data_IF_041016054342
#
_entry.id   IF_041016054342
#
_cell.length_a   1.000
_cell.length_b   1.000
_cell.length_c   1.000
_cell.angle_alpha   90.00
_cell.angle_beta   90.00
_cell.angle_gamma   90.00
#
_symmetry.space_group_name_H-M   'P 1'
#
loop_
_entity.id
_entity.type
_entity.pdbx_description
1 polymer ?
#
# COMPACT_ATOMS: atom_id res chain seq x y z
N UNK A 1 48.37 -35.00 25.48
CA UNK A 1 47.55 -34.51 25.31
C UNK A 1 46.90 -33.71 23.96
N UNK A 2 46.79 -33.92 22.89
CA UNK A 2 46.88 -33.62 21.47
C UNK A 2 45.44 -31.85 21.26
N UNK A 3 46.07 -30.95 20.91
CA UNK A 3 45.30 -29.69 20.59
C UNK A 3 44.21 -29.86 20.12
N UNK A 4 43.27 -29.24 19.98
CA UNK A 4 41.69 -29.41 19.74
C UNK A 4 42.35 -28.86 18.63
N UNK A 5 40.97 -29.75 17.41
CA UNK A 5 40.41 -29.73 16.31
C UNK A 5 40.22 -28.42 15.81
N UNK A 6 40.78 -27.44 15.03
CA UNK A 6 39.98 -26.03 14.44
C UNK A 6 38.68 -26.63 13.72
N UNK A 7 37.89 -25.79 14.71
CA UNK A 7 36.11 -25.75 13.56
C UNK A 7 36.45 -26.04 12.16
N UNK A 8 35.71 -27.13 11.65
CA UNK A 8 35.56 -27.41 10.11
C UNK A 8 34.86 -25.80 9.51
N UNK A 9 35.67 -25.75 8.44
CA UNK A 9 34.83 -24.45 7.84
C UNK A 9 33.56 -24.82 7.43
N UNK A 10 32.84 -23.34 7.97
CA UNK A 10 30.86 -23.86 7.51
C UNK A 10 30.89 -23.43 5.74
N UNK A 11 30.36 -24.74 5.69
CA UNK A 11 29.55 -25.45 4.45
C UNK A 11 29.48 -24.37 3.33
N UNK A 12 29.96 -23.84 2.18
CA UNK A 12 30.12 -22.62 1.35
C UNK A 12 29.30 -23.21 0.51
N UNK A 13 28.16 -24.43 0.73
CA UNK A 13 27.19 -24.69 -0.27
C UNK A 13 25.97 -24.18 0.12
N UNK A 14 25.19 -24.28 -0.88
CA UNK A 14 23.64 -23.87 -0.90
C UNK A 14 22.77 -24.70 0.27
N UNK A 15 22.51 -24.55 1.16
CA UNK A 15 21.35 -25.89 1.32
C UNK A 15 20.18 -26.19 0.08
N UNK A 16 20.08 -27.51 0.19
CA UNK A 16 19.56 -28.43 -0.55
C UNK A 16 17.93 -28.90 -0.31
N UNK A 17 17.38 -28.50 1.06
CA UNK A 17 16.55 -28.30 1.02
C UNK A 17 15.47 -26.96 1.49
N UNK A 18 13.89 -27.18 1.10
CA UNK A 18 13.48 -25.84 1.11
C UNK A 18 13.38 -24.89 2.28
N UNK A 19 13.12 -25.70 3.43
CA UNK A 19 13.26 -24.58 5.10
C UNK A 19 14.86 -24.18 5.08
N UNK A 20 15.38 -24.78 4.93
CA UNK A 20 17.18 -23.83 5.20
C UNK A 20 17.06 -23.34 4.06
N UNK A 21 16.85 -23.19 3.10
CA UNK A 21 16.83 -22.33 1.61
C UNK A 21 16.11 -20.82 2.00
N UNK A 22 14.97 -21.09 2.71
CA UNK A 22 14.22 -20.41 2.64
C UNK A 22 14.53 -19.10 4.07
N UNK A 23 14.90 -19.99 5.80
CA UNK A 23 16.03 -19.24 6.67
C UNK A 23 16.96 -18.64 5.84
N UNK A 24 17.84 -18.82 5.10
CA UNK A 24 19.19 -18.38 4.33
C UNK A 24 18.86 -17.07 3.90
N UNK A 25 17.76 -17.41 3.02
CA UNK A 25 17.26 -16.19 2.31
C UNK A 25 16.38 -15.22 2.78
N UNK A 26 15.50 -15.39 4.20
CA UNK A 26 15.36 -14.36 5.02
C UNK A 26 16.29 -13.98 5.76
N UNK A 27 17.50 -14.68 6.39
CA UNK A 27 18.31 -14.14 7.05
C UNK A 27 18.84 -12.65 6.10
N UNK A 28 19.26 -12.99 4.58
CA UNK A 28 20.00 -12.20 3.77
C UNK A 28 19.38 -11.50 3.34
N UNK A 29 17.37 -11.34 3.50
CA UNK A 29 17.33 -10.39 3.12
C UNK A 29 17.25 -9.62 4.67
N UNK A 30 16.90 -9.86 6.03
CA UNK A 30 17.19 -9.09 7.00
C UNK A 30 17.99 -8.31 7.06
N UNK A 31 19.57 -8.85 6.58
CA UNK A 31 20.79 -8.67 6.62
C UNK A 31 20.99 -6.79 5.83
N UNK A 32 19.81 -7.58 4.66
CA UNK A 32 19.99 -6.48 3.15
C UNK A 32 19.17 -5.36 3.93
N UNK A 33 17.61 -5.68 4.96
CA UNK A 33 16.79 -4.33 5.19
C UNK A 33 17.64 -3.69 6.31
N UNK A 34 18.73 -4.49 7.34
CA UNK A 34 19.36 -3.48 8.56
C UNK A 34 20.24 -2.29 7.95
N UNK A 35 21.13 -3.14 6.86
CA UNK A 35 21.69 -1.99 6.02
C UNK A 35 21.73 -1.41 4.81
N UNK A 36 20.13 -1.21 4.56
CA UNK A 36 19.62 -0.55 3.43
C UNK A 36 20.05 1.25 4.04
N UNK A 37 20.21 1.56 2.34
CA UNK A 37 20.22 3.06 2.67
C UNK A 37 19.28 4.09 3.03
N UNK A 38 18.01 3.20 2.63
CA UNK A 38 16.62 3.56 3.02
C UNK A 38 16.33 3.80 4.68
N UNK A 39 15.61 4.70 5.86
CA UNK A 39 15.13 3.97 6.98
C UNK A 39 14.14 3.14 6.76
N UNK A 40 13.97 2.54 7.33
CA UNK A 40 13.07 1.56 7.39
C UNK A 40 12.67 1.50 9.48
N UNK A 41 11.27 1.21 9.74
CA UNK A 41 10.73 1.34 10.98
C UNK A 41 9.48 -0.22 10.94
N UNK A 42 9.79 -0.33 11.55
CA UNK A 42 8.27 -1.63 11.66
C UNK A 42 7.73 -1.73 12.90
N UNK A 43 6.64 -1.99 12.83
CA UNK A 43 5.50 -1.70 13.86
C UNK A 43 4.69 -3.05 14.10
N UNK A 44 4.92 -3.45 15.19
CA UNK A 44 3.26 -4.48 15.56
C UNK A 44 2.44 -4.43 15.47
N UNK A 45 1.41 -5.26 15.67
CA UNK A 45 -0.41 -5.14 15.73
C UNK A 45 -1.01 -3.66 16.47
N UNK A 46 0.07 -4.04 17.78
CA UNK A 46 -0.83 -2.79 18.27
C UNK A 46 -0.34 -1.14 17.82
N UNK A 47 0.61 -1.50 17.12
CA UNK A 47 0.59 -0.11 16.10
C UNK A 47 1.95 0.71 17.05
N UNK A 48 2.90 -0.23 18.06
CA UNK A 48 3.93 -0.12 18.65
C UNK A 48 5.10 0.04 17.49
N UNK A 49 5.99 1.11 17.95
CA UNK A 49 7.61 0.53 16.94
C UNK A 49 8.12 -0.48 17.42
N UNK A 50 8.63 -1.41 17.10
CA UNK A 50 9.63 -2.72 17.21
C UNK A 50 10.86 -2.72 16.94
N UNK A 51 11.26 -2.14 15.78
CA UNK A 51 12.18 -2.17 15.39
C UNK A 51 12.62 -1.17 14.50
N UNK A 52 14.32 -0.45 14.07
CA UNK A 52 14.14 0.94 13.04
C UNK A 52 15.73 -0.14 12.63
N UNK A 53 15.96 0.36 11.49
CA UNK A 53 17.07 0.09 10.97
C UNK A 53 18.02 1.74 10.92
N UNK A 54 19.54 1.52 10.62
CA UNK A 54 20.49 2.02 10.91
C UNK A 54 20.36 3.75 10.81
N UNK A 55 19.63 3.64 9.45
CA UNK A 55 19.49 5.20 8.43
C UNK A 55 18.06 5.68 9.29
N UNK A 56 17.11 4.85 9.35
CA UNK A 56 16.17 5.35 10.24
C UNK A 56 16.22 5.96 11.50
N UNK A 57 17.62 5.32 12.18
CA UNK A 57 18.13 6.41 13.53
C UNK A 57 18.76 7.40 13.41
N UNK A 58 19.08 8.03 12.17
CA UNK A 58 19.45 9.46 11.82
C UNK A 58 18.09 9.96 12.00
N UNK A 59 17.52 10.08 11.63
CA UNK A 59 15.93 10.38 11.89
C UNK A 59 15.46 11.22 13.44
N UNK A 60 15.75 10.35 14.83
CA UNK A 60 15.82 10.18 15.74
C UNK A 60 15.70 11.59 16.07
N UNK A 61 16.88 12.65 16.61
CA UNK A 61 17.17 13.58 17.40
C UNK A 61 16.42 14.51 16.73
N UNK A 62 16.05 14.81 14.78
CA UNK A 62 15.35 15.70 14.17
C UNK A 62 13.57 15.56 14.86
N UNK A 63 13.22 14.39 15.14
CA UNK A 63 11.72 14.05 15.81
C UNK A 63 11.77 13.91 17.10
N UNK A 64 12.79 14.42 17.73
CA UNK A 64 13.03 14.82 19.11
C UNK A 64 13.17 13.71 20.11
N UNK A 65 13.95 12.72 19.35
CA UNK A 65 14.20 11.45 20.40
C UNK A 65 15.91 11.54 20.49
N UNK A 66 16.42 11.40 21.33
CA UNK A 66 17.54 11.25 21.24
C UNK A 66 18.62 9.75 21.78
N UNK A 67 17.90 9.12 22.05
CA UNK A 67 17.78 7.51 22.08
C UNK A 67 16.65 6.96 21.70
N UNK A 68 17.24 5.92 21.18
CA UNK A 68 16.75 4.86 20.37
C UNK A 68 15.34 3.92 21.26
N UNK A 69 15.87 3.90 22.47
CA UNK A 69 15.13 3.86 23.42
C UNK A 69 13.59 4.59 24.23
N UNK A 70 13.77 5.62 23.35
CA UNK A 70 12.77 6.83 24.07
C UNK A 70 11.48 6.65 22.50
N UNK A 71 12.05 5.83 21.52
CA UNK A 71 11.18 5.35 20.46
C UNK A 71 10.91 4.33 20.45
N UNK A 72 11.62 3.07 20.59
CA UNK A 72 11.21 1.34 20.21
C UNK A 72 10.55 1.72 21.24
N UNK A 73 9.32 0.91 21.37
CA UNK A 73 8.31 0.44 22.24
C UNK A 73 7.31 0.94 22.66
N UNK A 74 7.24 2.34 22.28
CA UNK A 74 6.09 3.11 21.64
C UNK A 74 4.95 3.48 20.92
N UNK A 75 4.24 3.66 21.11
CA UNK A 75 3.19 3.75 20.08
C UNK A 75 3.11 4.65 18.89
N UNK A 76 3.41 4.41 17.16
CA UNK A 76 3.71 4.87 16.65
C UNK A 76 3.08 5.97 16.11
N UNK A 77 2.04 6.54 16.68
CA UNK A 77 1.58 7.60 16.76
C UNK A 77 1.74 8.91 17.67
N UNK A 78 2.38 8.50 18.40
CA UNK A 78 3.04 9.35 19.75
C UNK A 78 4.36 9.57 19.32
N UNK A 79 5.32 9.09 18.40
CA UNK A 79 6.82 9.00 18.37
C UNK A 79 6.73 9.60 16.92
N UNK A 80 5.77 9.07 15.91
CA UNK A 80 5.83 9.81 13.98
C UNK A 80 4.25 10.33 14.19
N UNK A 81 4.44 12.13 13.76
CA UNK A 81 3.36 12.35 13.65
C UNK A 81 2.86 12.24 12.40
N UNK A 82 1.48 12.24 12.31
CA UNK A 82 0.48 11.80 11.07
C UNK A 82 0.82 10.94 10.25
N UNK A 83 1.68 9.79 11.10
CA UNK A 83 1.46 8.30 10.35
C UNK A 83 0.21 7.82 9.64
N UNK A 84 0.22 6.89 8.73
CA UNK A 84 -0.52 6.21 8.35
C UNK A 84 -0.63 4.45 8.41
N UNK A 85 0.16 4.15 9.64
CA UNK A 85 0.39 3.10 9.61
C UNK A 85 -1.01 2.37 10.51
N UNK A 86 -1.90 2.60 11.19
CA UNK A 86 -3.05 2.06 12.02
C UNK A 86 -3.98 1.88 10.73
N UNK A 87 -3.95 2.83 9.58
CA UNK A 87 -5.02 2.60 8.22
C UNK A 87 -4.68 1.12 7.87
N UNK A 88 -2.96 0.50 7.45
CA UNK A 88 -2.75 -0.31 6.82
C UNK A 88 -3.00 -1.20 7.90
N UNK A 89 -2.70 -1.25 9.13
CA UNK A 89 -2.78 -2.35 9.88
C UNK A 89 -4.45 -3.03 9.98
N UNK A 90 -5.27 -1.81 9.58
CA UNK A 90 -6.65 -2.10 10.02
C UNK A 90 -7.42 -2.64 8.84
N UNK A 91 -6.78 -2.21 7.34
CA UNK A 91 -7.64 -2.23 6.24
C UNK A 91 -6.63 -3.61 5.90
N UNK A 92 -5.29 -3.83 5.63
CA UNK A 92 -4.29 -4.85 5.52
C UNK A 92 -3.96 -4.11 4.06
N UNK A 93 -4.25 -2.95 3.48
CA UNK A 93 -4.11 -2.90 2.11
C UNK A 93 -2.59 -1.28 2.42
N UNK A 94 -1.60 -1.88 1.24
CA UNK A 94 -0.82 -1.17 1.98
C UNK A 94 -0.69 0.27 1.19
N UNK A 95 -0.19 1.07 1.41
CA UNK A 95 0.16 2.37 0.88
C UNK A 95 1.50 2.69 0.19
N UNK A 96 1.72 2.33 -0.87
CA UNK A 96 3.27 2.25 -1.67
C UNK A 96 3.70 3.55 -2.02
N UNK A 97 2.91 4.57 -2.33
CA UNK A 97 3.58 5.69 -2.04
C UNK A 97 3.12 7.02 -0.92
N UNK A 98 3.40 7.62 -0.39
CA UNK A 98 2.61 8.89 0.49
C UNK A 98 3.31 10.08 1.24
N UNK A 99 3.31 10.98 1.01
CA UNK A 99 3.89 12.32 1.61
C UNK A 99 3.58 12.18 3.14
N UNK A 100 4.64 12.05 4.08
CA UNK A 100 4.75 12.10 5.44
C UNK A 100 5.49 13.71 5.89
N UNK A 101 4.47 14.21 6.39
CA UNK A 101 5.03 15.95 7.04
C UNK A 101 5.66 15.10 8.31
N UNK A 102 6.30 15.27 8.90
CA UNK A 102 6.60 15.64 10.89
C UNK A 102 7.47 16.28 11.10
N UNK A 103 8.27 16.41 12.30
CA UNK A 103 9.35 17.29 12.84
C UNK A 103 10.35 17.21 11.88
N UNK A 104 10.65 16.47 10.90
CA UNK A 104 11.97 15.85 10.26
C UNK A 104 12.14 16.09 9.46
N UNK A 105 11.06 16.19 8.68
CA UNK A 105 10.98 17.02 7.37
C UNK A 105 9.71 16.53 6.66
N UNK A 106 9.83 16.73 5.48
CA UNK A 106 9.05 16.31 4.50
C UNK A 106 9.25 14.78 3.66
N UNK A 107 8.90 13.32 3.61
CA UNK A 107 9.15 12.27 3.13
C UNK A 107 8.66 11.58 2.44
N UNK A 108 8.96 11.44 1.47
CA UNK A 108 8.23 9.68 0.85
C UNK A 108 8.41 8.61 1.09
N UNK A 109 7.24 8.37 1.51
CA UNK A 109 7.47 6.90 2.14
C UNK A 109 6.42 5.60 1.60
N UNK A 110 6.65 4.39 1.91
CA UNK A 110 5.59 3.08 1.71
C UNK A 110 5.32 2.74 3.23
N UNK A 111 4.06 1.85 3.44
CA UNK A 111 3.88 0.99 4.37
C UNK A 111 3.28 -0.65 3.74
N UNK A 112 4.19 -1.38 4.25
CA UNK A 112 3.50 -2.53 3.60
C UNK A 112 3.25 -3.72 4.89
N UNK A 113 1.62 -3.70 4.71
CA UNK A 113 1.59 -4.39 6.23
C UNK A 113 2.24 -6.21 5.44
N UNK A 114 2.50 -6.60 6.90
CA UNK A 114 3.49 -7.95 7.25
C UNK A 114 2.16 -8.67 7.50
N UNK A 115 1.73 -10.43 7.39
CA UNK A 115 1.25 -11.12 7.36
C UNK A 115 1.82 -12.47 7.92
N UNK A 116 0.90 -12.90 8.62
CA UNK A 116 1.55 -14.56 9.00
C UNK A 116 1.07 -15.24 7.70
N UNK A 117 1.08 -16.86 8.31
CA UNK A 117 0.92 -17.98 7.39
C UNK A 117 -0.66 -18.22 7.00
N UNK A 118 -1.18 -17.37 8.09
CA UNK A 118 -2.82 -17.18 8.20
C UNK A 118 -3.53 -16.53 7.09
N UNK A 119 -2.65 -15.31 6.73
CA UNK A 119 -3.00 -14.27 6.08
C UNK A 119 -3.40 -12.90 6.88
N UNK A 120 -3.08 -12.93 8.34
CA UNK A 120 -3.51 -12.04 9.25
C UNK A 120 -2.71 -11.40 9.69
N UNK A 121 -2.82 -9.85 9.40
CA UNK A 121 -1.67 -8.41 9.12
C UNK A 121 -1.07 -8.58 11.08
N UNK A 122 -0.29 -8.74 11.09
CA UNK A 122 0.67 -8.89 12.31
C UNK A 122 1.92 -7.54 12.49
N UNK A 123 2.16 -6.32 11.65
CA UNK A 123 2.74 -5.33 11.51
C UNK A 123 2.54 -5.11 9.93
N UNK A 124 3.22 -3.70 10.00
CA UNK A 124 3.39 -3.19 8.96
C UNK A 124 5.08 -2.48 8.54
N UNK A 125 5.33 -3.05 7.66
CA UNK A 125 7.21 -2.08 7.23
C UNK A 125 6.79 -1.02 6.87
N UNK A 126 7.39 -0.17 7.55
CA UNK A 126 7.44 1.46 6.92
C UNK A 126 9.01 1.61 6.01
N UNK A 127 8.70 2.76 5.09
CA UNK A 127 10.01 2.43 4.05
C UNK A 127 10.32 4.02 3.63
N UNK A 128 11.23 4.80 4.45
CA UNK A 128 11.52 5.86 3.62
C UNK A 128 12.31 5.92 2.55
N UNK A 129 11.41 5.97 1.40
CA UNK A 129 12.10 6.30 -0.16
C UNK A 129 13.40 7.35 -0.51
N UNK A 130 12.89 8.37 0.02
CA UNK A 130 13.78 9.71 -0.03
C UNK A 130 13.64 10.69 1.33
N UNK A 131 14.31 11.23 1.61
CA UNK A 131 14.83 11.28 3.15
C UNK A 131 14.60 13.04 2.94
N UNK A 132 14.82 13.66 1.73
CA UNK A 132 14.62 15.20 1.27
C UNK A 132 14.39 15.13 -0.30
N UNK A 133 13.31 15.74 -0.70
CA UNK A 133 13.09 15.80 -1.48
C UNK A 133 13.79 17.21 -2.26
N UNK A 134 14.83 16.92 -2.52
CA UNK A 134 15.83 17.44 -3.33
C UNK A 134 15.29 18.64 -4.23
N UNK A 135 15.79 19.72 -4.58
CA UNK A 135 15.07 20.70 -5.24
C UNK A 135 14.54 19.75 -6.87
N UNK A 136 15.06 18.97 -7.44
CA UNK A 136 15.05 17.88 -8.44
C UNK A 136 13.56 17.14 -8.18
N UNK A 137 13.13 17.14 -7.49
CA UNK A 137 11.81 15.72 -6.56
C UNK A 137 10.56 16.71 -7.09
N UNK A 138 11.12 18.31 -6.14
CA UNK A 138 9.66 19.48 -6.46
C UNK A 138 8.85 19.24 -7.34
N UNK A 139 9.40 19.07 -8.35
CA UNK A 139 8.48 19.17 -9.60
C UNK A 139 7.82 17.90 -10.09
N UNK A 140 8.46 17.00 -9.63
CA UNK A 140 7.65 15.28 -9.67
C UNK A 140 6.63 15.02 -8.28
N UNK A 141 6.86 16.11 -7.26
CA UNK A 141 6.35 15.82 -6.20
C UNK A 141 4.71 16.71 -6.50
N UNK A 142 5.04 17.68 -7.04
CA UNK A 142 4.22 18.90 -7.32
C UNK A 142 3.24 18.41 -8.26
N UNK A 143 3.58 17.51 -9.46
CA UNK A 143 2.91 16.98 -10.54
C UNK A 143 2.04 15.48 -9.77
N UNK A 144 2.71 15.08 -9.39
CA UNK A 144 1.75 13.85 -8.53
C UNK A 144 0.92 13.95 -7.39
N UNK A 145 0.82 15.62 -6.66
CA UNK A 145 -0.06 15.77 -5.78
C UNK A 145 -0.92 16.22 -7.04
N UNK A 146 -0.96 16.93 -7.89
CA UNK A 146 -1.70 17.39 -8.80
C UNK A 146 -2.79 16.55 -9.39
N UNK A 147 -1.89 15.23 -10.14
CA UNK A 147 -2.56 14.11 -11.12
C UNK A 147 -3.50 13.16 -9.93
N UNK A 148 -3.28 13.29 -8.79
CA UNK A 148 -4.56 13.27 -7.46
C UNK A 148 -5.27 13.70 -6.86
N UNK A 149 -5.23 15.15 -7.13
CA UNK A 149 -6.42 16.33 -7.08
C UNK A 149 -6.89 15.84 -8.35
N UNK A 150 -6.66 15.48 -9.89
CA UNK A 150 -7.38 15.76 -10.65
C UNK A 150 -8.08 14.33 -11.13
N UNK A 151 -7.50 13.33 -10.55
CA UNK A 151 -8.20 12.21 -10.22
C UNK A 151 -9.39 12.06 -9.36
N UNK A 152 -9.62 12.57 -8.30
CA UNK A 152 -10.45 12.78 -7.20
C UNK A 152 -11.78 13.75 -7.92
N UNK A 153 -11.13 15.07 -8.44
CA UNK A 153 -12.37 15.65 -9.01
C UNK A 153 -12.90 15.07 -10.21
N UNK A 154 -12.21 14.22 -11.22
CA UNK A 154 -12.78 13.04 -12.33
C UNK A 154 -13.57 12.06 -11.30
N UNK A 155 -12.94 11.70 -10.00
CA UNK A 155 -14.18 10.90 -9.61
C UNK A 155 -15.44 11.47 -9.34
N UNK A 156 -15.41 12.51 -8.18
CA UNK A 156 -16.12 13.43 -8.24
C UNK A 156 -17.90 13.57 -8.79
N UNK A 157 -16.76 14.03 -10.57
CA UNK A 157 -17.59 14.78 -11.72
C UNK A 157 -18.90 13.57 -11.85
N UNK A 158 -17.71 12.06 -11.61
CA UNK A 158 -18.40 10.90 -12.34
C UNK A 158 -19.35 10.29 -11.59
N UNK A 159 -19.27 10.53 -10.05
CA UNK A 159 -19.95 10.31 -8.85
C UNK A 159 -21.38 11.35 -9.41
N UNK A 160 -21.21 12.37 -9.69
CA UNK A 160 -22.64 13.95 -10.10
C UNK A 160 -23.19 13.52 -10.98
N UNK A 161 -22.54 12.98 -11.74
CA UNK A 161 -23.31 12.30 -13.39
C UNK A 161 -24.15 10.96 -13.35
N UNK A 162 -23.61 10.06 -12.20
CA UNK A 162 -24.05 8.73 -12.25
C UNK A 162 -25.31 8.91 -10.68
N UNK A 163 -25.53 10.02 -10.38
CA UNK A 163 -26.22 10.46 -9.73
C UNK A 163 -28.00 10.48 -10.61
N UNK A 164 -29.04 9.99 -9.98
CA UNK A 164 -30.39 10.06 -10.63
C UNK A 164 -30.92 11.39 -10.54
N UNK A 165 -30.99 12.18 -11.63
CA UNK A 165 -31.32 13.27 -11.31
C UNK A 165 -32.90 13.08 -11.11
N UNK A 166 -33.06 13.33 -9.84
CA UNK A 166 -34.46 13.58 -9.66
C UNK A 166 -35.67 14.45 -10.08
N UNK A 167 -35.61 14.52 -11.30
CA UNK A 167 -37.39 15.02 -12.37
C UNK A 167 -37.06 13.87 -13.12
N UNK A 168 -38.32 13.44 -13.22
CA UNK A 168 -39.19 12.76 -13.71
C UNK A 168 -38.96 12.50 -15.41
N UNK A 169 -38.47 11.04 -15.27
CA UNK A 169 -38.81 10.24 -16.00
C UNK A 169 -38.40 8.51 -15.69
N UNK A 170 -39.10 7.26 -15.15
CA UNK A 170 -38.45 6.43 -14.52
C UNK A 170 -37.41 6.09 -16.02
N UNK A 171 -36.30 6.44 -15.11
CA UNK A 171 -35.05 5.65 -15.87
C UNK A 171 -35.41 3.93 -15.99
N UNK A 172 -35.51 3.24 -17.01
CA UNK A 172 -35.32 2.10 -17.62
C UNK A 172 -34.60 1.47 -16.59
N UNK A 173 -34.97 0.17 -15.83
CA UNK A 173 -33.64 -0.64 -14.94
C UNK A 173 -32.85 -1.36 -15.66
N UNK A 174 -33.30 -1.34 -16.86
CA UNK A 174 -32.90 -2.58 -18.23
C UNK A 174 -32.61 -1.32 -19.07
N UNK A 175 -30.99 -1.76 -19.71
CA UNK A 175 -31.02 -0.91 -21.21
C UNK A 175 -31.13 -2.22 -22.20
N UNK A 176 -30.91 -2.23 -23.53
CA UNK A 176 -31.01 -3.22 -24.49
C UNK A 176 -29.33 -3.54 -24.59
N UNK A 177 -28.46 -2.83 -24.12
CA UNK A 177 -26.87 -3.13 -23.86
C UNK A 177 -26.57 -3.91 -23.07
N UNK A 178 -28.00 -4.42 -21.70
CA UNK A 178 -27.44 -5.63 -21.16
C UNK A 178 -28.47 -6.80 -21.24
N UNK A 179 -29.24 -6.75 -22.33
CA UNK A 179 -29.41 -7.98 -22.79
C UNK A 179 -28.53 -8.82 -23.70
N UNK A 180 -27.86 -9.79 -22.59
CA UNK A 180 -27.31 -11.01 -23.08
C UNK A 180 -27.78 -12.01 -23.74
N UNK A 181 -27.95 -12.10 -25.42
CA UNK A 181 -28.37 -13.07 -26.10
C UNK A 181 -28.14 -13.05 -27.54
N UNK A 182 -27.36 -14.11 -27.90
CA UNK A 182 -26.67 -14.49 -29.10
C UNK A 182 -27.60 -15.55 -30.39
N UNK A 183 -28.78 -16.09 -29.75
CA UNK A 183 -30.13 -16.55 -30.55
C UNK A 183 -30.81 -16.53 -31.31
N UNK A 184 -31.20 -16.77 -32.53
CA UNK A 184 -31.76 -16.04 -33.56
C UNK A 184 -32.77 -15.33 -32.55
N UNK A 185 -33.97 -15.64 -31.99
CA UNK A 185 -34.70 -15.59 -31.57
C UNK A 185 -34.37 -14.12 -30.33
N UNK A 186 -33.54 -13.92 -29.81
CA UNK A 186 -33.04 -13.01 -28.70
C UNK A 186 -32.86 -11.95 -29.83
N UNK A 187 -32.08 -11.94 -31.27
CA UNK A 187 -32.08 -11.05 -31.60
C UNK A 187 -33.20 -10.53 -32.24
N UNK A 188 -34.45 -11.29 -32.67
CA UNK A 188 -36.08 -10.77 -33.14
C UNK A 188 -36.26 -10.23 -32.12
N UNK A 189 -36.86 -10.57 -30.92
CA UNK A 189 -36.46 -10.09 -29.44
C UNK A 189 -36.53 -8.12 -29.58
N UNK A 190 -34.98 -8.56 -29.58
CA UNK A 190 -34.14 -7.13 -29.44
C UNK A 190 -35.06 -5.95 -30.90
N UNK A 191 -34.76 -6.46 -32.58
CA UNK A 191 -35.49 -5.86 -33.47
C UNK A 191 -36.98 -5.51 -32.93
N UNK A 192 -37.94 -6.42 -32.12
CA UNK A 192 -39.30 -6.16 -32.44
C UNK A 192 -38.98 -4.91 -31.49
N UNK A 193 -38.50 -4.98 -30.25
CA UNK A 193 -38.90 -3.96 -29.20
C UNK A 193 -37.86 -2.44 -29.53
N UNK A 194 -37.11 -2.53 -30.07
CA UNK A 194 -36.73 -1.26 -30.97
C UNK A 194 -37.62 -0.57 -32.08
N UNK A 195 -38.78 -1.30 -32.75
CA UNK A 195 -39.42 -0.80 -33.46
C UNK A 195 -40.77 -0.32 -32.11
N UNK A 196 -41.03 -0.91 -31.44
CA UNK A 196 -41.81 -0.19 -30.86
C UNK A 196 -41.78 0.95 -29.62
N UNK A 197 -40.18 0.70 -29.27
CA UNK A 197 -39.64 2.25 -28.80
C UNK A 197 -39.94 3.19 -29.77
N UNK A 198 -39.65 3.03 -31.06
CA UNK A 198 -40.05 4.17 -31.73
C UNK A 198 -41.51 4.69 -32.41
N UNK A 199 -42.54 4.21 -32.04
CA UNK A 199 -43.58 3.91 -32.39
C UNK A 199 -44.22 4.68 -30.86
N UNK A 200 -45.00 5.84 -30.91
CA UNK A 200 -45.68 6.34 -29.13
C UNK A 200 -47.03 5.18 -29.47
N UNK A 201 -46.88 4.15 -29.96
CA UNK A 201 -48.38 2.78 -29.47
C UNK A 201 -47.95 2.57 -28.05
N UNK A 202 -49.48 2.55 -26.92
CA UNK A 202 -48.96 1.98 -25.69
C UNK A 202 -49.20 -0.05 -26.10
N UNK A 203 -47.85 -0.42 -25.10
CA UNK A 203 -47.91 -1.71 -25.12
C UNK A 203 -48.55 -2.35 -24.66
#
# INVERSE_FOLDING_TARGET
MPPPHPPAPASTALPRDAASILELAARSMFDLFAGASEGMLLVDRDARVVWINDQYRRFLPALGFPREEDFVGHPVSSVVQHTQMHRVLESGKPILIDLLHNRAGTFVVSRIPLRDDAGEVIGVLGIVLFDQPTTNLQPLIAKFAQLQQDLDDARRELAKKSAPSAHGTRAARYSFANFVGTSPAAAEVKRQARRAAQSNSPV
#
